data_IF_768866024862
#
_entry.id   IF_768866024862
#
_cell.length_a   1.000
_cell.length_b   1.000
_cell.length_c   1.000
_cell.angle_alpha   90.00
_cell.angle_beta   90.00
_cell.angle_gamma   90.00
#
_symmetry.space_group_name_H-M   'P 1'
#
loop_
_entity.id
_entity.type
_entity.pdbx_description
1 polymer ?
#
# COMPACT_ATOMS: atom_id res chain seq x y z
N UNK A 1 11.67 -66.16 -35.52
CA UNK A 1 12.54 -66.03 -34.48
C UNK A 1 13.43 -64.45 -35.38
N UNK A 2 13.89 -63.18 -34.77
CA UNK A 2 14.26 -62.85 -33.62
C UNK A 2 14.06 -61.42 -33.04
N UNK A 3 13.53 -61.34 -31.96
CA UNK A 3 14.00 -60.26 -31.31
C UNK A 3 14.54 -58.79 -31.86
N UNK A 4 13.64 -57.56 -31.61
CA UNK A 4 14.04 -56.55 -30.12
C UNK A 4 13.08 -55.44 -30.08
N UNK A 5 11.68 -55.14 -29.71
CA UNK A 5 11.61 -54.67 -28.33
C UNK A 5 12.70 -53.36 -27.91
N UNK A 6 11.54 -51.99 -27.86
CA UNK A 6 11.57 -51.23 -27.70
C UNK A 6 13.13 -50.58 -26.81
N UNK A 7 13.51 -49.45 -27.32
CA UNK A 7 13.90 -48.22 -26.58
C UNK A 7 13.46 -46.95 -27.69
N UNK A 8 12.41 -46.15 -26.81
CA UNK A 8 12.62 -44.97 -27.66
C UNK A 8 12.29 -44.04 -26.39
N UNK A 9 13.60 -43.41 -26.20
CA UNK A 9 13.57 -42.51 -24.98
C UNK A 9 12.96 -41.41 -25.01
N UNK A 10 11.63 -41.11 -23.91
CA UNK A 10 11.41 -40.24 -23.51
C UNK A 10 11.92 -39.44 -22.99
N UNK A 11 12.36 -38.37 -23.80
CA UNK A 11 13.18 -36.90 -23.36
C UNK A 11 12.34 -35.95 -24.46
N UNK A 12 10.97 -35.36 -23.92
CA UNK A 12 10.40 -33.74 -24.31
C UNK A 12 10.23 -33.55 -22.85
N UNK A 13 11.68 -32.65 -22.45
CA UNK A 13 11.75 -32.07 -21.37
C UNK A 13 11.06 -31.36 -21.30
N UNK A 14 10.81 -30.97 -19.53
CA UNK A 14 10.07 -29.20 -19.46
C UNK A 14 10.85 -27.98 -19.81
N UNK A 15 9.87 -27.73 -20.87
CA UNK A 15 10.35 -26.42 -21.45
C UNK A 15 9.39 -25.16 -22.02
N UNK A 16 8.34 -24.92 -20.97
CA UNK A 16 7.78 -24.27 -20.72
C UNK A 16 7.58 -22.90 -19.21
N UNK A 17 8.09 -23.76 -18.42
CA UNK A 17 8.32 -23.10 -17.11
C UNK A 17 9.45 -21.75 -16.30
N UNK A 18 10.33 -21.94 -17.71
CA UNK A 18 11.33 -21.19 -17.22
C UNK A 18 10.99 -19.52 -18.08
N UNK A 19 9.94 -19.11 -18.86
CA UNK A 19 9.80 -17.84 -19.27
C UNK A 19 9.47 -16.99 -18.09
N UNK A 20 8.49 -17.85 -17.43
CA UNK A 20 7.71 -16.74 -16.38
C UNK A 20 8.34 -16.56 -15.13
N UNK A 21 9.43 -16.89 -15.05
CA UNK A 21 10.44 -16.81 -14.24
C UNK A 21 11.70 -15.49 -14.35
N UNK A 22 11.50 -14.72 -15.40
CA UNK A 22 12.49 -13.64 -15.52
C UNK A 22 11.83 -12.54 -16.20
N UNK A 23 10.05 -12.02 -16.01
CA UNK A 23 10.11 -11.02 -15.39
C UNK A 23 10.56 -10.38 -14.28
N UNK A 24 11.21 -9.37 -14.31
CA UNK A 24 11.64 -8.61 -12.83
C UNK A 24 9.99 -8.04 -12.50
N UNK A 25 10.01 -8.78 -11.14
CA UNK A 25 8.63 -8.37 -10.01
C UNK A 25 9.40 -6.95 -9.86
N UNK A 26 8.56 -6.22 -10.38
CA UNK A 26 8.25 -4.68 -9.71
C UNK A 26 8.00 -4.87 -8.00
N UNK A 27 8.66 -5.08 -7.58
CA UNK A 27 8.47 -5.19 -6.31
C UNK A 27 9.20 -3.88 -5.90
N UNK A 28 8.54 -3.11 -6.59
CA UNK A 28 8.83 -1.59 -6.04
C UNK A 28 8.12 -0.90 -4.82
N UNK A 29 8.56 -1.67 -3.57
CA UNK A 29 8.13 -1.40 -2.16
C UNK A 29 9.36 -0.21 -2.62
N UNK A 30 8.05 0.81 -2.05
CA UNK A 30 9.26 1.88 -1.99
C UNK A 30 9.90 1.97 -0.85
N UNK A 31 10.79 2.69 -0.80
CA UNK A 31 12.20 2.36 0.16
C UNK A 31 12.43 3.54 1.48
N UNK A 32 10.80 3.56 2.34
CA UNK A 32 10.76 4.62 3.21
C UNK A 32 9.97 3.68 4.10
N UNK A 33 10.74 4.57 5.00
CA UNK A 33 10.35 3.67 6.51
C UNK A 33 8.87 4.32 7.28
N UNK A 34 8.21 4.01 6.44
CA UNK A 34 6.88 4.14 6.50
C UNK A 34 6.30 3.20 7.77
N UNK A 35 5.39 3.63 9.23
CA UNK A 35 5.09 2.25 9.30
C UNK A 35 3.95 1.91 9.17
N UNK A 36 3.57 0.77 8.71
CA UNK A 36 2.30 0.15 8.50
C UNK A 36 1.54 0.07 9.68
N UNK A 37 0.40 -0.17 8.52
CA UNK A 37 -0.97 -0.35 9.88
C UNK A 37 -0.78 -1.30 11.01
N UNK A 38 -0.87 -1.24 12.04
CA UNK A 38 -1.04 -2.20 13.21
C UNK A 38 -2.24 -1.45 14.13
N UNK A 39 -3.28 -3.09 14.02
CA UNK A 39 -4.59 -2.43 14.50
C UNK A 39 -4.27 -1.84 15.85
N UNK A 40 -4.13 -2.51 16.81
CA UNK A 40 -3.74 -2.23 18.18
C UNK A 40 -3.27 -1.14 18.58
N UNK A 41 -2.27 -0.35 17.83
CA UNK A 41 -1.67 0.99 17.78
C UNK A 41 -2.40 1.76 17.06
N UNK A 42 -3.18 1.80 16.17
CA UNK A 42 -4.17 2.31 15.67
C UNK A 42 -5.31 2.95 16.74
N UNK A 43 -5.74 1.97 17.18
CA UNK A 43 -6.85 1.76 17.71
C UNK A 43 -6.14 2.62 19.39
N UNK A 44 -5.63 2.44 19.73
CA UNK A 44 -4.49 4.02 20.64
C UNK A 44 -4.51 5.25 20.35
N UNK A 45 -4.02 5.34 19.44
CA UNK A 45 -3.70 6.54 18.78
C UNK A 45 -5.59 7.27 18.42
N UNK A 46 -6.07 6.63 18.35
CA UNK A 46 -7.90 6.89 18.34
C UNK A 46 -8.21 7.41 19.72
N UNK A 47 -8.00 6.43 20.65
CA UNK A 47 -8.55 6.46 21.47
C UNK A 47 -7.77 7.43 22.51
N UNK A 48 -6.39 8.19 21.89
CA UNK A 48 -5.99 9.14 22.72
C UNK A 48 -6.29 10.01 21.83
N UNK A 49 -6.85 10.76 20.86
CA UNK A 49 -6.86 11.29 19.83
C UNK A 49 -6.34 12.20 19.05
N UNK A 50 -5.26 11.89 18.65
CA UNK A 50 -3.95 12.03 18.35
C UNK A 50 -4.27 11.74 16.70
N UNK A 51 -4.13 13.07 16.25
CA UNK A 51 -3.98 13.67 14.73
C UNK A 51 -3.47 12.06 13.54
N UNK A 52 -4.00 11.19 12.58
CA UNK A 52 -3.64 10.41 12.17
C UNK A 52 -4.18 10.35 10.82
N UNK A 53 -3.09 10.62 9.94
CA UNK A 53 -3.14 10.32 8.12
C UNK A 53 -3.03 9.02 7.57
N UNK A 54 -3.42 8.29 7.15
CA UNK A 54 -3.72 7.10 6.47
C UNK A 54 -3.41 7.23 5.05
N UNK A 55 -2.45 6.46 4.60
CA UNK A 55 -2.27 6.29 3.04
C UNK A 55 -2.81 4.63 2.90
N UNK A 56 -3.70 4.83 1.78
CA UNK A 56 -4.13 3.14 1.56
C UNK A 56 -3.14 2.85 0.47
N UNK A 57 -2.80 2.14 0.22
CA UNK A 57 -1.87 2.11 -0.98
C UNK A 57 -1.62 0.73 -1.46
N UNK A 58 -1.19 0.11 -2.54
CA UNK A 58 -0.61 -1.10 -2.95
C UNK A 58 0.53 -0.91 -3.92
N UNK A 59 1.52 -1.95 -3.98
CA UNK A 59 3.01 -1.47 -4.78
C UNK A 59 2.39 -1.00 -6.61
N UNK A 60 1.76 -2.34 -7.12
CA UNK A 60 1.13 -2.07 -8.30
C UNK A 60 0.30 -0.99 -8.87
N UNK A 61 0.08 -0.20 -7.78
CA UNK A 61 -0.39 0.89 -8.01
C UNK A 61 -0.12 2.48 -8.51
N UNK A 62 -0.06 3.06 -9.70
CA UNK A 62 0.76 4.30 -9.94
C UNK A 62 -0.01 5.11 -9.59
N UNK A 63 -1.41 5.29 -9.45
CA UNK A 63 -1.55 6.92 -8.69
C UNK A 63 -1.23 6.80 -6.93
N UNK A 64 -0.98 5.55 -6.68
CA UNK A 64 -0.31 5.38 -4.89
C UNK A 64 1.16 6.24 -5.02
N UNK A 65 2.18 5.73 -5.95
CA UNK A 65 3.48 5.98 -6.58
C UNK A 65 3.48 8.02 -6.28
N UNK A 66 2.96 7.81 -7.20
CA UNK A 66 2.47 9.32 -7.09
C UNK A 66 2.52 10.36 -6.23
N UNK A 67 1.51 9.69 -5.38
CA UNK A 67 1.01 10.28 -3.76
C UNK A 67 2.19 9.70 -2.71
N UNK A 68 2.99 8.99 -2.98
CA UNK A 68 3.68 8.90 -1.81
C UNK A 68 4.75 10.15 -1.46
N UNK A 69 5.57 10.90 -2.85
CA UNK A 69 6.99 11.85 -2.42
C UNK A 69 5.91 12.83 -1.90
N UNK A 70 4.77 13.28 -1.72
CA UNK A 70 4.12 14.52 -2.06
C UNK A 70 4.09 13.89 -0.31
N UNK A 71 3.05 13.18 0.23
CA UNK A 71 2.69 12.53 1.28
C UNK A 71 3.81 12.33 2.72
N UNK A 72 5.30 12.02 2.14
CA UNK A 72 6.12 11.76 2.39
C UNK A 72 6.82 13.23 2.58
N UNK A 73 6.97 14.08 2.03
CA UNK A 73 7.04 15.42 2.10
C UNK A 73 6.11 16.03 3.35
N UNK A 74 4.92 15.68 3.41
CA UNK A 74 4.19 16.25 4.72
C UNK A 74 4.82 15.55 6.17
N UNK A 75 5.08 14.12 6.18
CA UNK A 75 5.11 13.47 7.27
C UNK A 75 6.62 14.25 7.64
N UNK A 76 7.71 14.78 6.96
CA UNK A 76 9.13 15.16 7.10
C UNK A 76 8.77 16.92 7.24
N UNK A 77 7.68 17.32 7.40
CA UNK A 77 7.93 18.62 7.19
C UNK A 77 7.36 18.84 8.76
N UNK A 78 8.37 19.96 9.44
CA UNK A 78 7.84 20.40 10.88
C UNK A 78 6.21 21.02 10.99
N UNK A 79 5.41 21.50 10.35
CA UNK A 79 4.16 21.56 10.11
C UNK A 79 3.42 20.72 10.84
N UNK A 80 4.18 19.72 10.46
CA UNK A 80 3.08 18.34 10.52
C UNK A 80 3.89 17.16 11.95
N UNK A 81 4.53 17.91 12.38
CA UNK A 81 4.94 17.38 14.22
C UNK A 81 3.90 17.29 14.99
N UNK A 82 3.83 15.73 15.08
CA UNK A 82 2.59 15.31 16.27
C UNK A 82 1.53 14.65 15.66
N UNK A 83 1.87 14.50 13.99
CA UNK A 83 0.73 14.37 12.95
C UNK A 83 0.93 13.04 12.81
N UNK A 84 0.54 11.81 13.34
CA UNK A 84 0.93 9.97 12.90
C UNK A 84 0.50 9.92 11.35
N UNK A 85 1.37 9.49 10.60
CA UNK A 85 1.45 8.60 9.09
C UNK A 85 1.70 7.75 8.87
N UNK A 86 0.56 6.89 8.93
CA UNK A 86 0.65 5.23 8.93
C UNK A 86 0.11 4.57 7.01
N UNK A 87 0.81 3.58 6.78
CA UNK A 87 -0.04 3.14 5.37
C UNK A 87 -0.42 1.66 5.71
N UNK A 88 -1.94 1.65 5.05
CA UNK A 88 -2.97 0.84 5.13
C UNK A 88 -2.56 -0.06 3.63
N UNK A 89 -2.59 -0.97 3.54
CA UNK A 89 -2.14 -2.05 2.45
C UNK A 89 -3.31 -2.70 1.70
N UNK A 90 -3.50 -2.35 0.91
CA UNK A 90 -4.69 -2.67 0.07
C UNK A 90 -5.05 -4.37 -0.19
N UNK A 91 -4.21 -4.80 -0.35
CA UNK A 91 -4.07 -6.22 -0.64
C UNK A 91 -4.22 -6.78 0.60
N UNK A 92 -3.53 -6.60 1.96
CA UNK A 92 -3.24 -7.38 2.90
C UNK A 92 -4.27 -6.56 4.24
N UNK A 93 -4.63 -5.83 4.26
CA UNK A 93 -5.64 -4.85 5.50
C UNK A 93 -6.62 -5.10 5.34
N UNK A 94 -7.34 -6.11 4.96
CA UNK A 94 -9.02 -6.62 4.39
C UNK A 94 -10.06 -5.79 5.45
N UNK A 95 -9.66 -5.89 6.82
CA UNK A 95 -10.66 -5.34 8.02
C UNK A 95 -10.76 -4.02 7.90
N UNK A 96 -9.40 -3.22 7.98
CA UNK A 96 -9.64 -2.03 7.76
C UNK A 96 -10.31 -1.64 6.62
N UNK A 97 -10.30 -2.07 5.41
CA UNK A 97 -10.89 -1.65 4.21
C UNK A 97 -12.27 -2.00 4.04
N UNK A 98 -12.56 -2.98 4.80
CA UNK A 98 -14.20 -2.58 5.05
C UNK A 98 -14.09 -1.89 5.85
N UNK A 99 -13.84 -2.15 7.47
CA UNK A 99 -14.58 -0.79 8.34
C UNK A 99 -14.58 0.15 7.75
N UNK A 100 -13.49 0.90 7.25
CA UNK A 100 -13.53 2.52 6.46
C UNK A 100 -14.53 2.43 5.27
N UNK A 101 -14.97 1.56 4.79
CA UNK A 101 -15.72 1.75 3.42
C UNK A 101 -14.77 1.87 2.26
N UNK A 102 -13.33 1.30 2.51
CA UNK A 102 -12.55 1.93 1.53
C UNK A 102 -12.67 1.47 0.22
N UNK A 103 -13.04 2.53 -0.67
CA UNK A 103 -13.54 2.08 -2.43
C UNK A 103 -12.06 1.43 -3.07
N UNK A 104 -11.06 2.04 -2.89
CA UNK A 104 -10.15 1.76 -3.54
C UNK A 104 -8.60 2.12 -3.09
N UNK A 105 -7.50 1.14 -3.94
CA UNK A 105 -6.64 1.93 -2.93
C UNK A 105 -6.19 3.61 -3.59
N UNK A 106 -4.83 4.05 -3.47
CA UNK A 106 -5.17 5.74 -3.44
C UNK A 106 -6.22 6.57 -2.72
N UNK A 107 -6.54 5.36 -1.81
CA UNK A 107 -6.94 6.59 -0.77
C UNK A 107 -6.41 7.09 0.48
N UNK A 108 -6.38 8.23 0.51
CA UNK A 108 -5.83 9.04 1.80
C UNK A 108 -6.86 9.46 2.90
N UNK A 109 -7.14 9.07 3.96
CA UNK A 109 -7.80 9.39 5.52
C UNK A 109 -7.21 10.36 6.29
N UNK A 110 -8.04 10.97 6.92
CA UNK A 110 -7.73 12.02 7.99
C UNK A 110 -8.30 11.50 8.96
N UNK A 111 -8.45 11.22 10.18
CA UNK A 111 -8.38 11.07 11.51
C UNK A 111 -7.82 12.82 12.61
N UNK A 112 -8.68 12.91 13.66
CA UNK A 112 -8.72 13.98 14.28
C UNK A 112 -9.80 13.56 15.47
N UNK A 113 -9.17 13.81 16.77
CA UNK A 113 -10.32 12.90 18.22
C UNK A 113 -10.69 12.06 17.96
N UNK A 114 -10.50 11.01 17.24
CA UNK A 114 -10.61 9.30 17.11
C UNK A 114 -12.11 9.54 15.83
N UNK A 115 -11.93 10.62 15.41
CA UNK A 115 -13.21 10.54 13.75
C UNK A 115 -12.19 11.08 12.77
N UNK A 116 -12.79 9.87 11.86
CA UNK A 116 -12.66 10.40 10.55
C UNK A 116 -13.23 11.54 10.17
N UNK A 117 -12.11 12.95 9.33
CA UNK A 117 -12.64 13.87 9.59
C UNK A 117 -12.57 14.86 8.17
N UNK A 118 -11.83 13.87 7.43
CA UNK A 118 -11.41 14.44 5.82
C UNK A 118 -10.88 12.89 4.75
N UNK A 119 -11.46 12.85 3.83
CA UNK A 119 -11.65 11.86 2.70
C UNK A 119 -10.66 12.10 1.56
N UNK A 120 -9.72 11.81 0.89
CA UNK A 120 -9.85 11.95 -0.32
C UNK A 120 -9.27 10.32 -1.54
N UNK A 121 -10.03 10.76 -2.52
CA UNK A 121 -9.79 9.32 -3.50
C UNK A 121 -8.65 9.68 -4.59
N UNK A 122 -7.66 8.99 -5.05
CA UNK A 122 -6.97 9.23 -6.50
C UNK A 122 -6.65 10.66 -6.45
N UNK A 123 -6.21 11.72 -5.16
CA UNK A 123 -5.96 12.75 -5.52
C UNK A 123 -4.26 12.77 -6.05
N UNK A 124 -3.84 13.56 -6.60
CA UNK A 124 -2.18 13.97 -6.12
C UNK A 124 -1.63 15.11 -7.49
N UNK A 125 -3.07 16.24 -6.76
CA UNK A 125 -2.47 17.52 -6.90
C UNK A 125 -1.72 17.75 -5.12
N UNK A 126 -0.47 18.00 -5.12
CA UNK A 126 -0.01 18.61 -3.72
C UNK A 126 -0.57 19.64 -2.64
N UNK A 127 -1.39 20.41 -3.67
CA UNK A 127 -2.06 21.76 -2.68
C UNK A 127 -3.25 21.19 -2.29
N UNK A 128 -3.63 19.98 -3.07
CA UNK A 128 -5.14 19.64 -2.36
C UNK A 128 -4.99 18.46 -1.49
N UNK A 129 -3.83 17.81 -1.55
CA UNK A 129 -3.55 16.68 -0.63
C UNK A 129 -2.92 16.90 0.54
N UNK A 130 -2.09 18.90 0.43
CA UNK A 130 -1.62 19.54 1.87
C UNK A 130 -3.24 19.81 2.83
N UNK A 131 -4.17 20.32 2.08
CA UNK A 131 -5.44 20.89 2.19
C UNK A 131 -5.83 20.13 3.14
N UNK A 132 -6.35 18.47 2.42
CA UNK A 132 -6.41 17.63 3.04
C UNK A 132 -5.86 17.31 4.72
N UNK A 133 -4.49 16.93 4.85
CA UNK A 133 -3.34 16.65 5.90
C UNK A 133 -3.74 17.38 6.50
N UNK A 134 -3.59 19.10 6.18
CA UNK A 134 -4.11 20.49 6.93
C UNK A 134 -4.83 19.69 8.27
N UNK A 135 -6.12 19.33 7.60
CA UNK A 135 -7.58 18.82 8.61
C UNK A 135 -6.97 18.27 9.82
N UNK A 136 -5.97 17.51 9.49
CA UNK A 136 -5.32 16.78 10.93
C UNK A 136 -4.68 18.12 12.10
N UNK A 137 -4.05 19.37 11.59
CA UNK A 137 -3.71 20.09 13.15
C UNK A 137 -4.80 20.93 13.57
#
# INVERSE_FOLDING_TARGET
MTRIILIILALAGAAAIAWYALTPKFDDEPATNWPGYEAAQFDALQADGEPIVVDVYAPWCPTCRSQEPILEGFRTDPKFEGVNFVRVDYDNDAQFLETHAIPRQSTVLVFKDGKEVARSVAETDPAKLEALVSQAL
#
